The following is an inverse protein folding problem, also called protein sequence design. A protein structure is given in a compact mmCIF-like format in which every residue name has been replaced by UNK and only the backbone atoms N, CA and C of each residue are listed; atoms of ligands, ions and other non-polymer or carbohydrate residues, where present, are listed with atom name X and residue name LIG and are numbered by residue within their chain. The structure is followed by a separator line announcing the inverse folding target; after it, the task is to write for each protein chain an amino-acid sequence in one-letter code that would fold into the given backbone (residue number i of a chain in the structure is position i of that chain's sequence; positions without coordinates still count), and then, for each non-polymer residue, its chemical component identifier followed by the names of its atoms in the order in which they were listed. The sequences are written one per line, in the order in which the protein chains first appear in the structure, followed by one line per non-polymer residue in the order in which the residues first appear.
data_IF_106248146681
#
_entry.id   IF_106248146681
#
_cell.length_a   1.000
_cell.length_b   1.000
_cell.length_c   1.000
_cell.angle_alpha   90.00
_cell.angle_beta   90.00
_cell.angle_gamma   90.00
#
_symmetry.space_group_name_H-M   'P 1'
#
loop_
_entity.id
_entity.type
_entity.pdbx_description
1 polymer ?
#
# COMPACT_ATOMS: atom_id res chain seq x y z
N UNK A 1 0.47 -20.46 -47.54
CA UNK A 1 -1.00 -20.29 -46.92
C UNK A 1 -0.69 -19.91 -45.31
N UNK A 2 -0.83 -18.62 -45.14
CA UNK A 2 -2.18 -17.46 -44.97
C UNK A 2 -2.60 -17.89 -43.47
N UNK A 3 -2.76 -17.00 -42.57
CA UNK A 3 -2.82 -15.56 -42.46
C UNK A 3 -3.07 -15.44 -40.66
N UNK A 4 -2.81 -14.34 -40.31
CA UNK A 4 -2.97 -14.53 -38.49
C UNK A 4 -3.85 -13.72 -39.17
N UNK A 5 -4.73 -13.93 -37.64
CA UNK A 5 -5.74 -13.38 -37.24
C UNK A 5 -5.80 -11.79 -36.28
N UNK A 6 -5.79 -10.43 -36.53
CA UNK A 6 -6.00 -9.49 -36.33
C UNK A 6 -7.30 -9.14 -35.16
N UNK A 7 -6.84 -8.38 -33.88
CA UNK A 7 -7.62 -8.09 -33.24
C UNK A 7 -8.12 -6.11 -33.38
N UNK A 8 -9.32 -6.08 -33.45
CA UNK A 8 -9.77 -4.84 -33.58
C UNK A 8 -9.85 -3.65 -33.16
N UNK A 9 -9.20 -2.39 -33.32
CA UNK A 9 -9.29 -1.45 -32.19
C UNK A 9 -10.67 -0.47 -32.16
N UNK A 10 -10.68 -0.56 -30.56
CA UNK A 10 -11.86 0.32 -30.18
C UNK A 10 -11.94 2.03 -30.96
N UNK A 11 -13.07 2.12 -31.47
CA UNK A 11 -13.74 3.42 -31.56
C UNK A 11 -13.42 4.85 -30.81
N UNK A 12 -12.94 5.41 -31.12
CA UNK A 12 -13.22 6.86 -30.66
C UNK A 12 -13.97 7.72 -30.74
N UNK A 13 -15.43 8.32 -30.11
CA UNK A 13 -16.80 8.91 -30.44
C UNK A 13 -16.05 10.22 -30.97
N UNK A 14 -16.33 11.15 -32.03
CA UNK A 14 -16.57 11.84 -32.47
C UNK A 14 -17.98 12.48 -32.39
N UNK A 15 -17.64 13.72 -31.52
CA UNK A 15 -19.03 14.65 -31.37
C UNK A 15 -18.44 15.90 -31.24
N UNK A 16 -18.71 16.94 -32.09
CA UNK A 16 -19.94 17.34 -32.86
C UNK A 16 -19.59 18.57 -33.21
N UNK A 17 -19.77 19.31 -34.31
CA UNK A 17 -19.72 20.35 -34.62
C UNK A 17 -21.26 21.72 -34.31
N UNK A 18 -21.00 22.04 -34.95
CA UNK A 18 -22.52 23.25 -34.91
C UNK A 18 -23.16 23.83 -33.58
N UNK A 19 -23.45 24.73 -33.46
CA UNK A 19 -23.64 26.26 -34.26
C UNK A 19 -24.35 26.96 -33.18
N UNK A 20 -23.97 27.93 -32.46
CA UNK A 20 -24.81 29.07 -32.98
C UNK A 20 -24.31 30.95 -32.64
N UNK A 21 -23.93 31.54 -33.61
CA UNK A 21 -24.03 33.25 -33.55
C UNK A 21 -24.79 33.45 -33.12
N UNK A 22 -25.18 34.37 -31.92
CA UNK A 22 -25.98 35.82 -32.12
C UNK A 22 -25.29 36.87 -32.06
N UNK A 23 -26.12 37.46 -32.93
CA UNK A 23 -25.24 38.97 -33.42
C UNK A 23 -25.34 39.79 -32.23
N UNK A 24 -24.45 40.62 -32.69
CA UNK A 24 -24.36 41.97 -32.33
C UNK A 24 -25.66 43.07 -32.72
N UNK A 25 -25.64 43.85 -31.20
CA UNK A 25 -26.29 44.93 -31.04
C UNK A 25 -26.03 46.11 -30.13
N UNK A 26 -25.34 47.30 -30.81
CA UNK A 26 -25.12 48.43 -29.76
C UNK A 26 -26.05 49.05 -28.73
N UNK A 27 -25.51 49.08 -28.04
CA UNK A 27 -26.57 50.26 -27.37
C UNK A 27 -25.53 51.04 -26.65
N UNK A 28 -25.72 52.39 -26.88
CA UNK A 28 -24.85 53.90 -26.57
C UNK A 28 -26.00 54.20 -25.35
N UNK A 29 -24.84 54.21 -24.21
CA UNK A 29 -24.81 55.25 -22.98
C UNK A 29 -24.04 54.61 -22.36
N UNK A 30 -22.86 55.80 -21.88
CA UNK A 30 -23.02 57.37 -21.69
C UNK A 30 -23.36 57.63 -20.74
N UNK A 31 -22.41 57.83 -19.87
CA UNK A 31 -22.54 57.75 -18.40
C UNK A 31 -20.96 57.23 -17.52
N UNK A 32 -19.78 58.03 -17.92
CA UNK A 32 -18.87 57.96 -16.95
C UNK A 32 -19.56 59.03 -15.73
N UNK A 33 -19.29 58.42 -14.49
CA UNK A 33 -19.61 59.20 -13.12
C UNK A 33 -18.94 58.04 -11.85
N UNK A 34 -17.48 58.10 -11.68
CA UNK A 34 -17.14 58.03 -10.27
C UNK A 34 -16.40 57.08 -9.54
N UNK A 35 -14.67 56.66 -9.94
CA UNK A 35 -13.84 56.29 -9.84
C UNK A 35 -13.39 57.46 -8.39
N UNK A 36 -14.49 57.41 -7.42
CA UNK A 36 -13.77 57.79 -5.91
C UNK A 36 -12.62 57.27 -5.49
N UNK A 37 -11.68 58.02 -5.26
CA UNK A 37 -10.19 57.45 -4.42
C UNK A 37 -11.02 56.52 -3.23
N UNK A 38 -10.39 55.16 -2.93
CA UNK A 38 -10.92 54.59 -2.21
C UNK A 38 -9.56 54.64 -1.36
N UNK A 39 -9.99 55.90 -0.06
CA UNK A 39 -9.59 56.38 0.79
C UNK A 39 -9.12 55.18 2.00
N UNK A 40 -8.69 54.47 1.70
CA UNK A 40 -7.94 53.44 2.82
C UNK A 40 -7.76 54.41 3.88
N UNK A 41 -8.54 54.60 4.93
CA UNK A 41 -7.83 55.17 6.16
C UNK A 41 -7.04 54.65 7.22
N UNK A 42 -5.99 54.77 6.47
CA UNK A 42 -5.19 53.68 7.46
C UNK A 42 -5.07 54.84 9.07
N UNK A 43 -4.96 53.32 9.90
CA UNK A 43 -4.21 53.52 11.37
C UNK A 43 -4.22 52.92 11.84
N UNK A 44 -3.57 51.43 12.00
CA UNK A 44 -3.16 50.14 13.43
C UNK A 44 -3.70 49.54 13.60
N UNK A 45 -4.69 49.26 14.23
CA UNK A 45 -5.00 48.61 14.69
C UNK A 45 -5.87 46.72 13.77
N UNK A 46 -6.61 47.30 12.70
CA UNK A 46 -6.51 46.29 11.65
C UNK A 46 -5.38 45.37 10.74
N UNK A 47 -4.38 45.99 10.66
CA UNK A 47 -3.22 45.35 10.49
C UNK A 47 -2.41 44.63 11.69
N UNK A 48 -2.55 45.04 12.90
CA UNK A 48 -2.15 43.79 14.08
C UNK A 48 -3.44 42.70 13.99
N UNK A 49 -4.77 42.85 13.92
CA UNK A 49 -5.70 42.22 13.79
C UNK A 49 -5.60 40.91 12.57
N UNK A 50 -5.35 41.35 11.43
CA UNK A 50 -5.14 40.82 10.52
C UNK A 50 -3.75 39.71 10.48
N UNK A 51 -2.82 40.31 10.85
CA UNK A 51 -1.70 39.37 11.02
C UNK A 51 -1.40 38.10 11.90
N UNK A 52 -2.27 38.49 13.27
CA UNK A 52 -3.07 37.62 14.15
C UNK A 52 -3.82 36.60 13.75
N UNK A 53 -4.59 36.74 12.93
CA UNK A 53 -5.22 35.82 12.24
C UNK A 53 -4.80 35.25 10.99
N UNK A 54 -3.70 35.51 10.51
CA UNK A 54 -3.33 34.59 9.47
C UNK A 54 -2.37 33.97 10.18
N UNK A 55 -1.43 34.24 11.40
CA UNK A 55 -0.60 33.30 12.13
C UNK A 55 -1.20 32.08 12.63
N UNK A 56 -2.33 32.82 13.36
CA UNK A 56 -3.72 31.23 13.72
C UNK A 56 -3.76 30.36 12.77
N UNK A 57 -4.49 30.28 11.34
CA UNK A 57 -4.63 30.01 10.64
C UNK A 57 -3.47 29.59 9.86
N UNK A 58 -2.70 29.99 9.76
CA UNK A 58 -0.78 28.98 9.59
C UNK A 58 -0.83 27.71 10.32
N UNK A 59 -0.61 28.62 11.47
CA UNK A 59 -0.51 27.52 12.95
C UNK A 59 -1.52 26.17 12.65
N UNK A 60 -2.61 26.30 12.78
CA UNK A 60 -3.99 25.04 12.48
C UNK A 60 -3.87 24.61 11.31
N UNK A 61 -3.29 25.62 10.08
CA UNK A 61 -2.83 24.81 8.75
C UNK A 61 -2.04 23.79 9.18
N UNK A 62 -0.74 24.07 9.57
CA UNK A 62 0.84 23.15 9.96
C UNK A 62 -0.04 21.91 10.80
N UNK A 63 -0.33 22.35 11.73
CA UNK A 63 -0.98 21.18 12.53
C UNK A 63 -2.14 20.29 11.81
N UNK A 64 -3.24 20.49 10.87
CA UNK A 64 -3.98 19.77 10.20
C UNK A 64 -2.77 18.97 9.04
N UNK A 65 -1.90 19.67 8.47
CA UNK A 65 -1.12 18.75 7.51
C UNK A 65 0.04 17.83 8.35
N UNK A 66 0.63 17.76 9.38
CA UNK A 66 1.17 17.39 10.50
C UNK A 66 0.20 15.88 10.64
N UNK A 67 -1.22 16.35 11.29
CA UNK A 67 -1.82 15.23 11.10
C UNK A 67 -1.99 14.14 9.90
N UNK A 68 -2.50 15.08 8.79
CA UNK A 68 -2.76 14.19 7.95
C UNK A 68 -1.40 12.95 7.08
N UNK A 69 -0.32 13.48 7.19
CA UNK A 69 1.20 12.85 7.30
C UNK A 69 0.64 11.67 8.07
N UNK A 70 0.63 11.85 9.17
CA UNK A 70 0.49 11.08 10.39
C UNK A 70 -0.22 9.28 9.40
N UNK A 71 -1.35 10.26 8.88
CA UNK A 71 -2.41 9.35 9.01
C UNK A 71 -2.17 8.55 8.17
N UNK A 72 -1.44 9.20 7.03
CA UNK A 72 -0.93 8.19 5.73
C UNK A 72 0.37 7.26 6.24
N UNK A 73 0.68 7.42 6.71
CA UNK A 73 2.37 6.73 7.34
C UNK A 73 1.45 5.37 8.34
N UNK A 74 0.40 5.37 8.67
CA UNK A 74 -0.72 4.61 9.51
C UNK A 74 -0.65 3.75 8.28
N UNK A 75 -1.59 3.90 7.47
CA UNK A 75 -2.19 3.48 6.65
C UNK A 75 -1.33 1.93 5.46
N UNK A 76 -0.12 3.00 5.08
CA UNK A 76 1.43 2.45 4.82
C UNK A 76 1.81 1.07 5.24
N UNK A 77 1.50 1.20 7.01
CA UNK A 77 2.38 0.23 8.15
C UNK A 77 0.77 -0.97 7.90
N UNK A 78 -0.22 -0.92 7.85
CA UNK A 78 -1.09 -1.64 8.10
C UNK A 78 -1.31 -2.67 6.85
N UNK A 79 -1.07 -1.76 5.35
CA UNK A 79 -1.10 -2.68 4.35
C UNK A 79 0.92 -3.50 4.47
N UNK A 80 1.25 -3.18 4.87
CA UNK A 80 2.68 -3.64 5.03
C UNK A 80 3.07 -5.15 6.15
N UNK A 81 1.74 -4.95 7.24
CA UNK A 81 1.56 -5.74 8.17
C UNK A 81 0.56 -6.90 7.60
N UNK A 82 -0.54 -6.22 6.31
CA UNK A 82 -1.14 -7.34 5.88
C UNK A 82 -0.65 -7.89 5.03
N UNK A 83 0.38 -7.94 4.17
CA UNK A 83 1.32 -8.45 3.13
C UNK A 83 2.60 -9.08 4.04
N UNK A 84 2.95 -8.51 4.98
CA UNK A 84 3.49 -9.81 6.06
C UNK A 84 3.17 -10.96 6.10
N UNK A 85 1.71 -10.95 6.54
CA UNK A 85 0.62 -12.08 7.23
C UNK A 85 0.66 -13.16 5.80
N UNK A 86 0.14 -12.53 4.39
CA UNK A 86 0.12 -13.72 3.51
C UNK A 86 1.29 -13.71 2.69
N UNK A 87 2.08 -12.89 3.16
CA UNK A 87 3.72 -13.93 2.90
C UNK A 87 4.11 -14.83 3.84
N UNK A 88 4.00 -14.81 5.09
CA UNK A 88 4.02 -15.97 5.88
C UNK A 88 3.30 -17.27 5.81
N UNK A 89 1.95 -16.84 5.41
CA UNK A 89 0.63 -17.89 4.90
C UNK A 89 1.77 -18.90 3.49
N UNK A 90 1.77 -17.83 2.66
CA UNK A 90 2.14 -18.44 1.58
C UNK A 90 3.66 -19.40 2.01
N UNK A 91 4.58 -19.03 2.95
CA UNK A 91 5.71 -19.97 2.78
C UNK A 91 4.98 -21.23 3.97
N UNK A 92 3.96 -21.02 4.88
CA UNK A 92 3.40 -22.66 5.19
C UNK A 92 2.88 -23.04 4.38
N UNK A 93 1.96 -22.57 3.51
CA UNK A 93 1.75 -23.23 1.86
C UNK A 93 2.85 -24.18 0.84
N UNK A 94 3.86 -23.44 0.75
CA UNK A 94 5.41 -24.03 0.60
C UNK A 94 6.12 -24.96 1.30
N UNK A 95 5.97 -24.68 2.52
CA UNK A 95 6.25 -25.96 3.69
C UNK A 95 5.27 -27.11 3.99
N UNK A 96 3.83 -27.11 3.64
CA UNK A 96 3.29 -27.97 3.51
C UNK A 96 2.97 -28.49 2.60
N UNK A 97 3.41 -28.52 1.68
CA UNK A 97 3.55 -28.65 0.12
C UNK A 97 4.86 -29.70 -0.22
N UNK A 98 5.49 -29.21 0.54
CA UNK A 98 7.21 -30.31 0.81
C UNK A 98 6.84 -31.65 1.09
N UNK A 99 6.25 -31.19 2.89
CA UNK A 99 5.49 -32.62 3.35
C UNK A 99 4.97 -33.51 2.74
N UNK A 100 3.87 -33.10 2.26
CA UNK A 100 2.84 -33.65 1.43
C UNK A 100 2.75 -34.51 0.14
N UNK A 101 4.12 -33.53 -0.73
CA UNK A 101 4.01 -33.89 -1.80
C UNK A 101 5.28 -33.76 -2.85
N UNK A 102 6.55 -33.35 -1.70
CA UNK A 102 7.69 -33.17 -1.38
C UNK A 102 8.70 -34.75 -0.95
N UNK A 103 9.91 -34.47 -0.68
CA UNK A 103 10.59 -35.64 0.34
C UNK A 103 9.51 -35.62 1.93
N UNK A 104 8.54 -35.19 1.96
CA UNK A 104 8.09 -35.76 3.42
C UNK A 104 9.05 -35.23 4.53
N UNK A 105 10.02 -34.36 4.43
CA UNK A 105 10.70 -34.19 6.04
C UNK A 105 11.05 -32.99 5.90
N UNK A 106 11.03 -32.89 7.15
CA UNK A 106 11.47 -31.01 7.79
C UNK A 106 12.78 -30.40 6.59
N UNK A 107 14.01 -31.40 6.65
CA UNK A 107 14.79 -30.64 5.86
C UNK A 107 14.10 -30.58 4.35
N UNK A 108 13.39 -30.61 3.71
CA UNK A 108 12.75 -30.74 2.33
C UNK A 108 12.02 -29.00 3.08
N UNK A 109 11.22 -29.13 3.78
CA UNK A 109 10.11 -27.85 4.68
C UNK A 109 10.98 -26.95 4.95
N UNK A 110 12.18 -26.64 5.00
CA UNK A 110 12.95 -25.72 5.93
C UNK A 110 14.02 -25.01 4.63
N UNK A 111 13.47 -23.63 4.80
CA UNK A 111 14.56 -22.89 4.02
C UNK A 111 13.56 -21.35 3.57
N UNK A 112 14.52 -20.90 3.22
CA UNK A 112 14.12 -19.21 3.10
C UNK A 112 13.62 -19.05 1.40
N UNK A 113 12.46 -18.43 1.28
CA UNK A 113 11.78 -18.27 0.32
C UNK A 113 11.39 -16.44 -0.30
N UNK A 114 12.17 -16.05 -1.21
CA UNK A 114 11.89 -14.43 -2.03
C UNK A 114 10.44 -14.78 -2.61
N UNK A 115 9.14 -14.08 -2.33
CA UNK A 115 8.06 -13.99 -2.55
C UNK A 115 8.05 -13.21 -4.38
N UNK A 116 7.03 -13.48 -5.15
CA UNK A 116 7.06 -12.80 -5.99
C UNK A 116 5.76 -12.06 -6.21
N UNK A 117 5.33 -11.28 -7.27
CA UNK A 117 4.60 -10.07 -7.39
C UNK A 117 4.44 -8.99 -6.12
N UNK A 118 3.20 -8.74 -5.89
CA UNK A 118 3.10 -7.70 -4.62
C UNK A 118 3.60 -8.33 -2.84
N UNK A 119 4.43 -9.19 -2.91
CA UNK A 119 5.14 -9.72 -2.03
C UNK A 119 6.43 -9.76 -1.90
N UNK A 120 7.28 -8.98 -3.25
CA UNK A 120 8.56 -9.02 -3.84
C UNK A 120 9.28 -8.34 -2.40
N UNK A 121 8.63 -7.23 -2.01
CA UNK A 121 9.41 -7.27 -0.70
C UNK A 121 9.76 -7.50 0.41
N UNK A 122 9.17 -9.16 0.82
CA UNK A 122 9.04 -9.71 2.04
C UNK A 122 9.90 -11.13 1.26
N UNK A 123 10.66 -11.80 2.21
CA UNK A 123 10.82 -13.03 2.09
C UNK A 123 10.45 -13.86 3.37
N UNK A 124 9.56 -14.92 3.17
CA UNK A 124 9.39 -16.06 4.14
C UNK A 124 10.35 -16.81 4.42
N UNK A 125 10.94 -16.98 5.57
CA UNK A 125 11.40 -18.38 6.48
C UNK A 125 10.85 -19.53 6.81
N UNK A 126 10.90 -20.65 6.38
CA UNK A 126 10.29 -21.64 6.81
C UNK A 126 11.37 -22.36 7.87
N UNK A 127 10.36 -22.66 9.01
CA UNK A 127 11.42 -24.17 10.08
C UNK A 127 10.56 -24.77 10.16
N UNK A 128 10.85 -26.19 10.11
CA UNK A 128 9.89 -27.37 10.38
C UNK A 128 10.59 -27.89 11.72
N UNK A 129 9.74 -28.36 12.16
CA UNK A 129 10.00 -29.73 13.24
C UNK A 129 9.00 -30.66 13.36
N UNK A 130 9.36 -32.22 13.50
CA UNK A 130 8.65 -33.24 13.86
C UNK A 130 8.29 -33.94 14.70
N UNK A 131 7.30 -34.60 15.11
CA UNK A 131 7.10 -35.52 16.35
C UNK A 131 6.59 -36.94 16.00
N UNK A 132 6.86 -38.01 16.28
CA UNK A 132 6.19 -39.14 15.73
C UNK A 132 5.54 -39.58 17.02
N UNK A 133 4.18 -39.74 16.76
CA UNK A 133 3.30 -41.07 17.71
C UNK A 133 2.52 -42.46 17.37
N UNK A 134 2.27 -42.49 18.02
CA UNK A 134 1.20 -44.24 18.31
C UNK A 134 0.17 -44.43 17.87
N UNK A 135 -0.66 -44.04 16.77
CA UNK A 135 -2.42 -43.54 17.11
C UNK A 135 -2.83 -45.34 16.70
N UNK A 136 -4.01 -46.13 17.94
CA UNK A 136 -4.41 -46.72 17.14
C UNK A 136 -3.27 -48.52 16.43
N UNK A 137 -1.91 -47.90 17.24
CA UNK A 137 -0.93 -49.10 16.91
C UNK A 137 -0.10 -48.96 15.61
N UNK A 138 -0.83 -47.89 14.64
CA UNK A 138 0.09 -47.13 13.56
C UNK A 138 0.82 -45.87 14.01
N UNK A 139 1.85 -46.10 13.23
CA UNK A 139 2.75 -44.47 13.27
C UNK A 139 2.58 -43.60 12.54
N UNK A 140 1.83 -42.48 13.48
CA UNK A 140 1.41 -41.34 12.84
C UNK A 140 2.80 -39.78 13.02
N UNK A 141 3.31 -39.26 12.21
CA UNK A 141 4.14 -38.36 12.48
C UNK A 141 3.62 -36.50 11.74
N UNK A 142 3.69 -35.79 13.15
CA UNK A 142 3.18 -34.66 13.12
C UNK A 142 4.04 -33.72 13.27
N UNK A 143 4.08 -32.83 11.63
CA UNK A 143 4.77 -31.76 11.48
C UNK A 143 4.56 -30.55 11.48
N UNK A 144 5.16 -29.71 12.56
CA UNK A 144 5.05 -28.35 12.66
C UNK A 144 5.82 -27.55 11.85
N UNK A 145 5.04 -26.31 11.22
CA UNK A 145 5.90 -25.71 9.97
C UNK A 145 5.48 -24.59 11.21
N UNK A 146 6.62 -23.47 10.92
CA UNK A 146 6.61 -22.07 11.45
C UNK A 146 7.55 -21.07 10.38
N UNK A 147 6.27 -20.21 10.01
CA UNK A 147 6.61 -19.67 8.77
C UNK A 147 6.79 -17.95 8.92
N UNK A 148 7.49 -17.58 8.96
CA UNK A 148 8.22 -16.18 9.57
C UNK A 148 8.88 -15.23 8.66
N UNK A 149 7.62 -14.33 7.84
CA UNK A 149 8.15 -13.57 6.99
C UNK A 149 8.43 -11.82 7.61
N UNK A 150 9.06 -11.45 6.67
CA UNK A 150 9.84 -10.14 7.23
C UNK A 150 10.27 -9.53 5.65
N UNK A 151 10.16 -7.96 5.69
CA UNK A 151 10.58 -7.07 4.86
C UNK A 151 12.55 -6.67 4.43
N UNK A 152 12.66 -6.77 5.56
CA UNK A 152 14.44 -6.82 5.80
C UNK A 152 15.03 -7.62 6.33
N UNK A 153 15.20 -9.19 5.41
CA UNK A 153 16.07 -9.90 5.64
C UNK A 153 17.37 -9.85 6.18
N UNK A 154 17.96 -10.62 7.06
CA UNK A 154 19.18 -10.77 7.03
C UNK A 154 19.96 -11.82 6.85
N UNK A 155 20.95 -11.49 5.78
CA UNK A 155 21.79 -12.95 5.11
C UNK A 155 20.71 -13.63 4.37
N UNK A 156 19.36 -13.09 3.88
CA UNK A 156 18.38 -13.63 2.91
C UNK A 156 17.52 -14.92 3.94
N UNK A 157 17.39 -14.07 5.25
CA UNK A 157 16.45 -15.57 5.95
C UNK A 157 15.62 -14.20 7.08
N UNK A 158 14.79 -14.64 7.95
CA UNK A 158 13.98 -14.05 8.79
C UNK A 158 13.90 -14.93 10.03
N UNK A 159 14.20 -14.27 11.09
CA UNK A 159 13.87 -12.76 11.36
C UNK A 159 14.92 -12.31 11.42
N UNK A 160 14.96 -10.75 11.23
CA UNK A 160 16.69 -9.74 11.20
C UNK A 160 16.73 -9.72 12.65
N UNK A 161 17.98 -9.98 13.18
CA UNK A 161 18.43 -9.32 14.60
C UNK A 161 18.82 -8.19 14.33
N UNK A 162 18.96 -6.91 13.60
CA UNK A 162 18.97 -5.81 13.67
C UNK A 162 18.07 -4.99 12.23
N UNK A 163 16.74 -4.92 12.44
CA UNK A 163 16.10 -4.33 11.67
C UNK A 163 16.48 -2.95 11.92
N UNK A 164 16.03 -2.51 10.56
CA UNK A 164 15.76 -0.94 10.86
C UNK A 164 14.14 -0.14 10.90
N UNK A 165 14.03 1.44 10.89
CA UNK A 165 12.90 1.63 11.19
C UNK A 165 11.42 1.13 10.92
N UNK A 166 11.40 0.40 9.63
CA UNK A 166 10.23 0.38 8.68
C UNK A 166 10.15 -1.27 8.50
N UNK A 167 10.97 -1.76 9.81
CA UNK A 167 10.90 -3.34 9.76
C UNK A 167 9.49 -3.60 9.88
N UNK A 168 9.00 -4.95 9.26
CA UNK A 168 7.73 -5.52 9.50
C UNK A 168 8.11 -7.12 9.35
N UNK A 169 7.46 -7.72 10.63
CA UNK A 169 7.59 -8.90 10.48
C UNK A 169 6.26 -9.67 10.85
N UNK A 170 6.15 -11.03 10.44
CA UNK A 170 4.86 -11.83 11.08
C UNK A 170 5.21 -12.94 10.84
N UNK A 171 4.96 -13.70 11.40
CA UNK A 171 4.83 -15.33 11.74
C UNK A 171 3.41 -16.13 11.90
N UNK A 172 3.33 -17.01 11.31
CA UNK A 172 2.47 -17.92 11.04
C UNK A 172 3.08 -19.70 11.42
N UNK A 173 1.95 -20.56 12.14
CA UNK A 173 2.26 -21.43 12.33
C UNK A 173 1.20 -22.53 12.27
N UNK A 174 1.33 -23.39 11.27
CA UNK A 174 0.80 -24.97 10.92
C UNK A 174 1.11 -26.09 10.90
N UNK A 175 0.42 -26.98 11.30
CA UNK A 175 1.06 -28.39 11.36
C UNK A 175 -0.02 -29.23 10.58
N UNK A 176 0.92 -30.37 9.89
CA UNK A 176 0.72 -31.32 9.02
C UNK A 176 1.02 -32.95 9.85
N UNK A 177 -0.14 -33.33 9.41
CA UNK A 177 -0.13 -34.91 9.63
C UNK A 177 0.01 -36.29 8.59
N UNK A 178 1.23 -36.88 8.63
CA UNK A 178 1.04 -38.02 7.41
C UNK A 178 1.57 -39.37 8.51
#
# INVERSE_FOLDING_TARGET
MSAPHGRPQGRQPTNGAAQRRTAVTPSRGGGGRGEGPVNFVQRGFSIVTAIFLIVVLAALGVFAVSMFRVQQTTAALDELGARGYQAAQAGIEWGAWQILRGAGTCAAATGSLALPGSLSGFTATVVCASTTHTEAGNPVTIYRLTATACNQPAAGACPNPAPGPDYVERQVVGAVER
#
